data_IF_225494492169
#
_entry.id   IF_225494492169
#
_cell.length_a   1.000
_cell.length_b   1.000
_cell.length_c   1.000
_cell.angle_alpha   90.00
_cell.angle_beta   90.00
_cell.angle_gamma   90.00
#
_symmetry.space_group_name_H-M   'P 1'
#
loop_
_entity.id
_entity.type
_entity.pdbx_description
1 polymer ?
#
# COMPACT_ATOMS: atom_id res chain seq x y z
N UNK A 1 -2.78 36.91 -7.74
CA UNK A 1 -3.15 36.62 -5.93
C UNK A 1 -2.04 35.16 -5.91
N UNK A 2 -0.94 35.16 -4.55
CA UNK A 2 -0.16 34.43 -4.51
C UNK A 2 -0.79 32.94 -4.50
N UNK A 3 -1.66 32.94 -3.21
CA UNK A 3 -2.55 31.29 -3.11
C UNK A 3 -3.67 31.40 -2.91
N UNK A 4 -4.12 30.76 -2.93
CA UNK A 4 -5.64 29.73 -2.76
C UNK A 4 -6.00 28.21 -2.22
N UNK A 5 -6.05 27.99 -0.98
CA UNK A 5 -6.32 27.14 -0.57
C UNK A 5 -7.99 26.74 -0.61
N UNK A 6 -7.95 25.31 -0.72
CA UNK A 6 -9.46 25.00 -1.28
C UNK A 6 -9.83 23.66 -0.06
N UNK A 7 -10.64 23.83 0.33
CA UNK A 7 -11.23 22.52 1.18
C UNK A 7 -12.19 21.69 0.43
N UNK A 8 -11.67 20.53 0.23
CA UNK A 8 -12.63 19.78 -0.75
C UNK A 8 -13.41 19.09 -0.48
N UNK A 9 -14.92 19.39 -1.15
CA UNK A 9 -15.64 18.31 -0.20
C UNK A 9 -17.06 17.75 -1.97
N UNK A 10 -17.58 16.90 -1.87
CA UNK A 10 -18.55 16.45 -3.33
C UNK A 10 -19.30 17.22 -4.07
N UNK A 11 -19.78 18.39 -3.64
CA UNK A 11 -20.37 19.56 -4.45
C UNK A 11 -20.64 20.73 -3.51
N UNK A 12 -19.90 21.14 -2.46
CA UNK A 12 -19.33 22.42 -1.96
C UNK A 12 -18.29 21.80 -1.21
N UNK A 13 -17.48 23.44 -1.58
CA UNK A 13 -16.16 23.44 -1.15
C UNK A 13 -16.19 24.83 -0.37
N UNK A 14 -15.19 25.00 0.25
CA UNK A 14 -14.56 26.36 0.66
C UNK A 14 -13.40 26.36 0.67
N UNK A 15 -13.06 27.92 -0.06
CA UNK A 15 -11.88 28.52 -0.39
C UNK A 15 -10.92 29.82 0.77
N UNK A 16 -10.00 29.58 0.55
CA UNK A 16 -9.39 30.85 2.12
C UNK A 16 -8.25 31.21 1.06
N UNK A 17 -7.80 32.27 1.44
CA UNK A 17 -6.99 32.70 0.66
C UNK A 17 -6.50 34.28 1.25
N UNK A 18 -5.33 34.76 0.95
CA UNK A 18 -4.61 36.09 1.62
C UNK A 18 -4.43 37.09 0.13
N UNK A 19 -4.99 37.93 0.09
CA UNK A 19 -4.40 39.33 -0.92
C UNK A 19 -3.10 40.19 -0.49
N UNK A 20 -2.77 40.95 -1.61
CA UNK A 20 -1.66 41.38 -1.30
C UNK A 20 -1.59 42.86 -0.58
N UNK A 21 -3.09 43.10 -0.30
CA UNK A 21 -3.62 44.06 0.93
C UNK A 21 -3.36 43.61 2.56
N UNK A 22 -3.31 42.02 2.22
CA UNK A 22 -3.31 41.20 3.55
C UNK A 22 -4.67 40.81 3.78
N UNK A 23 -5.67 41.04 3.17
CA UNK A 23 -7.33 41.08 3.19
C UNK A 23 -7.21 39.63 3.52
N UNK A 24 -7.91 39.06 4.11
CA UNK A 24 -8.58 37.81 4.23
C UNK A 24 -9.48 37.52 3.36
N UNK A 25 -9.37 36.47 2.05
CA UNK A 25 -10.62 35.88 1.39
C UNK A 25 -10.90 34.59 1.93
N UNK A 26 -12.08 34.01 2.40
CA UNK A 26 -12.75 33.33 2.80
C UNK A 26 -14.43 32.81 2.02
N UNK A 27 -14.49 32.12 1.14
CA UNK A 27 -16.03 31.89 0.65
C UNK A 27 -16.11 30.39 0.72
N UNK A 28 -17.68 30.05 1.02
CA UNK A 28 -18.16 28.86 0.09
C UNK A 28 -18.12 29.15 -1.08
N UNK A 29 -18.25 27.54 -2.07
CA UNK A 29 -18.57 27.60 -3.11
C UNK A 29 -18.99 26.47 -4.10
N UNK A 30 -20.04 26.63 -4.93
CA UNK A 30 -20.28 25.34 -5.37
C UNK A 30 -19.44 24.47 -6.24
N UNK A 31 -19.74 23.03 -6.59
CA UNK A 31 -19.07 22.94 -7.35
C UNK A 31 -18.65 23.25 -8.90
N UNK A 32 -20.31 23.64 -9.57
CA UNK A 32 -20.32 24.21 -11.09
C UNK A 32 -19.48 25.96 -10.84
N UNK A 33 -19.55 26.35 -9.57
CA UNK A 33 -18.78 28.16 -9.60
C UNK A 33 -17.19 27.60 -9.65
N UNK A 34 -16.85 26.57 -9.21
CA UNK A 34 -15.61 26.48 -8.68
C UNK A 34 -14.23 27.15 -9.44
N UNK A 35 -14.19 26.43 -10.59
CA UNK A 35 -13.48 27.22 -11.86
C UNK A 35 -13.45 28.58 -12.20
N UNK A 36 -14.56 29.07 -12.04
CA UNK A 36 -14.60 30.55 -12.13
C UNK A 36 -14.59 31.38 -10.98
N UNK A 37 -14.51 31.04 -9.83
CA UNK A 37 -14.04 31.23 -8.43
C UNK A 37 -12.61 31.69 -8.95
N UNK A 38 -11.50 30.14 -8.82
CA UNK A 38 -10.60 29.90 -8.99
C UNK A 38 -10.15 31.15 -10.28
N UNK A 39 -10.49 31.04 -11.41
CA UNK A 39 -10.09 32.02 -12.33
C UNK A 39 -10.39 33.71 -12.10
N UNK A 40 -11.57 34.29 -11.16
CA UNK A 40 -11.66 35.17 -10.39
C UNK A 40 -10.81 36.05 -9.78
N UNK A 41 -10.23 35.05 -8.74
CA UNK A 41 -8.74 35.82 -7.81
C UNK A 41 -7.60 35.44 -8.74
N UNK A 42 -7.45 34.48 -9.68
CA UNK A 42 -6.34 33.96 -10.08
C UNK A 42 -5.18 33.66 -9.35
N UNK A 43 -5.54 32.83 -8.50
CA UNK A 43 -3.94 31.98 -8.03
C UNK A 43 -2.78 31.72 -8.72
N UNK A 44 -1.62 32.27 -8.55
CA UNK A 44 -0.23 31.46 -8.89
C UNK A 44 -0.25 30.10 -8.60
N UNK A 45 -1.06 29.43 -7.33
CA UNK A 45 -1.00 28.53 -6.23
C UNK A 45 -2.12 28.28 -6.08
N UNK A 46 -2.28 26.95 -6.04
CA UNK A 46 -3.66 26.19 -5.55
C UNK A 46 -3.94 25.20 -4.85
N UNK A 47 -4.00 25.47 -3.42
CA UNK A 47 -3.16 24.26 -2.10
C UNK A 47 -4.82 23.86 -1.46
N UNK A 48 -4.71 22.27 -2.16
CA UNK A 48 -6.02 21.45 -1.53
C UNK A 48 -5.52 20.44 -0.08
N UNK A 49 -5.68 19.64 0.56
CA UNK A 49 -5.94 18.17 0.80
C UNK A 49 -5.96 17.29 -0.24
N UNK A 50 -5.19 15.88 -0.03
CA UNK A 50 -5.02 15.18 -0.44
C UNK A 50 -6.18 14.22 -0.52
N UNK A 51 -7.39 14.32 -1.35
CA UNK A 51 -8.75 13.14 -1.52
C UNK A 51 -8.63 12.52 -2.19
N UNK A 52 -9.90 12.23 -2.38
CA UNK A 52 -10.78 11.04 -3.71
C UNK A 52 -10.99 11.89 -4.64
N UNK A 53 -10.97 13.46 -4.42
CA UNK A 53 -11.17 14.22 -5.60
C UNK A 53 -10.29 15.57 -5.81
N UNK A 54 -9.15 15.74 -5.08
CA UNK A 54 -8.14 16.54 -5.07
C UNK A 54 -7.56 16.10 -6.70
N UNK A 55 -7.20 14.84 -7.30
CA UNK A 55 -6.31 14.54 -8.04
C UNK A 55 -7.27 15.43 -9.75
N UNK A 56 -8.62 14.77 -9.66
CA UNK A 56 -9.45 15.80 -11.06
C UNK A 56 -9.30 17.37 -10.84
N UNK A 57 -9.51 17.93 -9.91
CA UNK A 57 -9.42 19.40 -9.54
C UNK A 57 -8.14 19.70 -9.94
N UNK A 58 -6.95 18.88 -9.28
CA UNK A 58 -5.10 19.30 -9.29
C UNK A 58 -4.96 19.27 -10.92
N UNK A 59 -5.57 18.50 -12.04
CA UNK A 59 -5.66 18.24 -13.32
C UNK A 59 -6.45 19.82 -14.11
N UNK A 60 -7.60 19.85 -13.95
CA UNK A 60 -8.04 21.03 -14.32
C UNK A 60 -6.93 22.24 -14.25
N UNK A 61 -6.78 22.40 -12.71
CA UNK A 61 -6.37 23.72 -12.59
C UNK A 61 -4.41 23.93 -12.99
N UNK A 62 -3.71 22.67 -13.46
CA UNK A 62 -2.35 22.88 -13.69
C UNK A 62 -2.88 22.76 -15.36
N UNK A 63 -4.01 22.49 -15.85
CA UNK A 63 -4.09 22.76 -17.17
C UNK A 63 -4.87 24.42 -17.50
N UNK A 64 -4.90 25.16 -16.37
CA UNK A 64 -5.09 26.18 -16.71
C UNK A 64 -3.68 26.72 -16.13
N UNK A 65 -2.73 26.56 -16.07
CA UNK A 65 -1.29 27.12 -15.92
C UNK A 65 -1.03 27.25 -14.42
N UNK A 66 -1.71 26.69 -13.37
CA UNK A 66 -1.47 26.97 -11.87
C UNK A 66 -0.41 25.97 -11.35
N UNK A 67 0.35 26.55 -10.23
CA UNK A 67 1.22 25.39 -9.47
C UNK A 67 0.45 24.79 -8.62
N UNK A 68 0.17 23.11 -8.60
CA UNK A 68 -1.40 22.68 -7.37
C UNK A 68 0.03 21.63 -6.25
N UNK A 69 -0.41 22.57 -4.90
CA UNK A 69 -0.20 22.01 -3.20
C UNK A 69 -0.81 20.94 -2.73
N UNK A 70 -0.88 19.66 -3.31
CA UNK A 70 -1.44 18.53 -2.75
C UNK A 70 -0.86 18.13 -1.61
N UNK A 71 -1.51 18.22 -0.42
CA UNK A 71 -1.31 17.92 1.12
C UNK A 71 -1.62 16.80 1.63
N UNK A 72 -0.64 15.69 2.43
CA UNK A 72 -1.23 14.45 3.14
C UNK A 72 -2.09 15.37 4.38
N UNK A 73 -3.49 15.02 4.62
CA UNK A 73 -4.53 15.07 5.69
C UNK A 73 -3.51 15.18 6.91
N UNK A 74 -2.20 14.33 7.33
CA UNK A 74 -1.81 13.78 8.63
C UNK A 74 -0.74 15.00 8.61
N UNK A 75 -0.55 15.89 7.57
CA UNK A 75 0.40 17.55 7.65
C UNK A 75 -0.71 18.59 7.35
N UNK A 76 -1.32 18.38 7.19
CA UNK A 76 -2.38 19.39 7.77
C UNK A 76 -3.17 19.37 8.87
N UNK A 77 -3.79 18.12 9.56
CA UNK A 77 -4.33 18.33 11.12
C UNK A 77 -3.80 19.40 11.90
N UNK A 78 -2.00 19.19 12.15
CA UNK A 78 -1.57 20.29 13.11
C UNK A 78 -1.74 21.68 13.04
N UNK A 79 -2.66 22.39 11.87
CA UNK A 79 -2.64 23.43 11.61
C UNK A 79 -4.29 23.99 12.01
N UNK A 80 -5.31 23.21 11.99
CA UNK A 80 -6.43 23.48 12.59
C UNK A 80 -6.58 24.03 13.88
N UNK A 81 -6.79 25.04 14.07
CA UNK A 81 -7.14 26.03 15.01
C UNK A 81 -8.70 25.50 15.96
N UNK A 82 -8.89 25.22 16.76
CA UNK A 82 -10.64 25.43 17.32
C UNK A 82 -11.08 24.40 17.15
N UNK A 83 -12.43 24.51 17.05
CA UNK A 83 -13.65 23.57 16.45
C UNK A 83 -14.19 23.40 14.84
N UNK A 84 -13.27 22.21 14.52
CA UNK A 84 -13.89 21.59 13.11
C UNK A 84 -15.25 22.36 12.31
N UNK A 85 -14.40 23.25 11.22
CA UNK A 85 -15.66 23.46 10.16
C UNK A 85 -15.02 23.48 8.84
N UNK A 86 -15.56 23.33 7.27
CA UNK A 86 -14.95 24.10 6.30
C UNK A 86 -14.22 25.24 6.42
N UNK A 87 -14.52 26.30 6.81
CA UNK A 87 -13.57 27.84 6.64
C UNK A 87 -12.39 27.20 7.32
N UNK A 88 -12.51 26.38 8.98
CA UNK A 88 -11.07 26.02 9.72
C UNK A 88 -9.95 25.45 8.80
N UNK A 89 -10.66 24.59 8.27
CA UNK A 89 -10.13 23.29 7.69
C UNK A 89 -9.60 24.32 5.98
N UNK A 90 -9.94 25.22 5.54
CA UNK A 90 -9.32 25.83 4.53
C UNK A 90 -8.09 26.67 4.98
N UNK A 91 -8.63 27.35 5.83
CA UNK A 91 -7.18 28.22 6.52
C UNK A 91 -6.41 27.37 6.96
N UNK A 92 -6.14 26.11 7.24
CA UNK A 92 -5.26 25.22 8.17
C UNK A 92 -4.52 24.36 6.74
N UNK A 93 -5.52 24.50 5.44
CA UNK A 93 -4.97 24.05 4.33
C UNK A 93 -4.02 25.47 4.03
N UNK A 94 -4.53 26.46 3.85
CA UNK A 94 -3.71 27.41 3.35
C UNK A 94 -2.14 27.67 4.46
N UNK A 95 -2.49 27.26 5.46
CA UNK A 95 -0.99 27.60 6.62
C UNK A 95 -0.54 26.73 6.77
N UNK A 96 -0.30 25.08 6.33
CA UNK A 96 0.40 23.70 6.18
C UNK A 96 0.92 24.47 4.67
N UNK A 97 0.41 24.60 3.93
CA UNK A 97 0.79 25.06 2.28
C UNK A 97 1.94 26.04 1.86
N UNK A 98 2.13 26.86 3.56
CA UNK A 98 2.95 28.02 3.06
C UNK A 98 4.15 27.87 3.87
N UNK A 99 4.70 26.75 4.09
CA UNK A 99 5.74 26.39 5.19
C UNK A 99 6.78 25.79 3.61
N UNK A 100 7.94 26.45 4.19
CA UNK A 100 8.86 25.78 3.28
C UNK A 100 9.32 24.39 3.12
N UNK A 101 9.18 23.60 4.12
CA UNK A 101 9.98 22.37 4.31
C UNK A 101 8.71 21.64 3.97
N UNK A 102 7.21 21.94 3.73
CA UNK A 102 6.40 21.48 3.52
C UNK A 102 6.73 20.50 1.76
N UNK A 103 6.28 19.25 1.99
CA UNK A 103 5.96 18.15 0.69
C UNK A 103 4.80 17.61 0.11
N UNK A 104 4.12 17.62 -0.83
CA UNK A 104 3.24 18.10 -1.80
C UNK A 104 3.75 16.44 -2.72
N UNK A 105 2.24 15.99 -2.33
CA UNK A 105 1.87 14.93 -2.99
C UNK A 105 1.49 15.13 -4.72
N UNK A 106 2.06 14.61 -5.41
CA UNK A 106 2.08 15.01 -6.91
C UNK A 106 0.76 14.76 -7.54
N UNK A 107 0.43 15.19 -8.54
CA UNK A 107 -1.27 15.12 -8.91
C UNK A 107 -1.25 14.37 -10.18
N UNK A 108 -1.97 13.36 -9.71
CA UNK A 108 -1.87 12.01 -10.81
C UNK A 108 -2.05 12.22 -12.10
N UNK A 109 -2.03 11.43 -13.39
CA UNK A 109 -2.09 11.93 -14.63
C UNK A 109 -3.08 10.63 -14.90
N UNK A 110 -4.35 11.25 -15.76
CA UNK A 110 -5.61 9.88 -15.84
C UNK A 110 -5.05 8.26 -16.06
N UNK A 111 -4.32 8.13 -16.76
CA UNK A 111 -3.53 7.11 -16.68
C UNK A 111 -2.79 6.42 -15.55
N UNK A 112 -2.43 7.39 -14.56
CA UNK A 112 -2.41 6.48 -13.51
C UNK A 112 -3.31 6.20 -12.23
N UNK A 113 -4.34 7.25 -12.64
CA UNK A 113 -5.35 6.63 -11.65
C UNK A 113 -5.94 5.94 -11.99
N UNK A 114 -6.54 5.46 -13.65
CA UNK A 114 -7.08 4.34 -14.04
C UNK A 114 -6.46 3.19 -13.96
N UNK A 115 -5.20 3.21 -13.77
CA UNK A 115 -4.63 1.89 -13.81
C UNK A 115 -4.46 1.53 -12.25
N UNK A 116 -4.60 2.98 -11.56
CA UNK A 116 -4.93 2.52 -9.50
C UNK A 116 -6.22 1.87 -9.56
N UNK A 117 -7.14 2.65 -10.35
CA UNK A 117 -8.63 1.78 -10.01
C UNK A 117 -8.57 0.79 -10.69
N UNK A 118 -8.03 -0.48 -11.85
CA UNK A 118 -8.19 -1.03 -11.54
C UNK A 118 -7.32 -1.77 -10.82
N UNK A 119 -6.66 -1.39 -10.16
CA UNK A 119 -5.46 -2.29 -8.97
C UNK A 119 -6.66 -2.69 -7.88
N UNK A 120 -7.53 -1.06 -7.13
CA UNK A 120 -8.56 -1.52 -6.47
C UNK A 120 -9.63 -2.26 -6.89
N UNK A 121 -10.00 -1.98 -7.82
CA UNK A 121 -11.04 -3.35 -8.38
C UNK A 121 -10.42 -4.88 -8.25
N UNK A 122 -9.10 -5.01 -8.59
CA UNK A 122 -8.95 -6.39 -7.93
C UNK A 122 -8.46 -7.15 -7.08
N UNK A 123 -8.75 -5.82 -6.02
CA UNK A 123 -8.02 -6.28 -4.62
C UNK A 123 -9.23 -6.17 -3.87
N UNK A 124 -10.85 -5.56 -4.47
CA UNK A 124 -11.83 -6.15 -4.47
C UNK A 124 -12.58 -7.52 -4.23
N UNK A 125 -12.33 -7.88 -5.58
CA UNK A 125 -12.31 -9.03 -5.90
C UNK A 125 -11.44 -10.32 -5.40
N UNK A 126 -10.22 -9.48 -5.33
CA UNK A 126 -9.49 -11.16 -4.67
C UNK A 126 -10.01 -11.12 -2.79
N UNK A 127 -10.52 -9.99 -2.15
CA UNK A 127 -11.23 -9.98 -0.80
C UNK A 127 -12.66 -10.59 -1.00
N UNK A 128 -13.41 -10.25 -1.76
CA UNK A 128 -14.82 -11.03 -2.26
C UNK A 128 -14.50 -12.62 -2.54
N UNK A 129 -13.95 -12.87 -3.73
CA UNK A 129 -12.96 -14.46 -3.77
C UNK A 129 -12.84 -15.10 -2.21
N UNK A 130 -12.22 -14.34 -1.49
CA UNK A 130 -11.36 -15.16 -0.13
C UNK A 130 -12.79 -15.04 0.70
N UNK A 131 -13.47 -13.96 0.93
CA UNK A 131 -14.61 -14.57 1.74
C UNK A 131 -15.84 -15.29 1.54
N UNK A 132 -15.77 -15.42 -0.06
CA UNK A 132 -16.94 -16.58 -0.49
C UNK A 132 -16.11 -17.62 -0.44
N UNK A 133 -15.24 -17.98 -0.68
CA UNK A 133 -14.33 -19.27 -0.45
C UNK A 133 -14.24 -19.77 1.31
N UNK A 134 -14.60 -18.93 1.63
CA UNK A 134 -14.34 -19.13 3.81
C UNK A 134 -15.86 -19.36 3.63
N UNK A 135 -17.16 -18.79 3.41
CA UNK A 135 -17.94 -18.64 3.48
C UNK A 135 -18.10 -20.65 3.07
N UNK A 136 -18.26 -20.33 1.97
CA UNK A 136 -18.73 -22.01 1.50
C UNK A 136 -18.13 -23.28 2.24
N UNK A 137 -16.74 -22.95 2.60
CA UNK A 137 -16.26 -23.68 3.26
C UNK A 137 -16.45 -24.06 4.83
N UNK A 138 -17.32 -22.94 5.24
CA UNK A 138 -17.80 -23.05 6.57
C UNK A 138 -18.97 -23.69 6.47
N UNK A 139 -19.98 -23.48 5.43
CA UNK A 139 -21.27 -24.33 5.34
C UNK A 139 -20.96 -26.09 4.76
N UNK A 140 -20.10 -25.76 3.89
CA UNK A 140 -19.76 -27.24 3.64
C UNK A 140 -19.38 -28.35 4.70
N UNK A 141 -18.42 -27.41 5.92
CA UNK A 141 -18.27 -27.98 6.88
C UNK A 141 -19.25 -28.88 7.91
N UNK A 142 -20.66 -28.04 7.85
CA UNK A 142 -22.16 -28.32 8.47
C UNK A 142 -22.32 -29.88 7.87
N UNK A 143 -22.16 -29.67 6.88
CA UNK A 143 -22.80 -31.41 5.82
C UNK A 143 -21.53 -31.99 6.44
N UNK A 144 -20.60 -32.27 6.91
CA UNK A 144 -19.68 -33.09 6.79
C UNK A 144 -18.35 -33.28 5.83
N UNK A 145 -18.83 -31.82 4.69
CA UNK A 145 -17.46 -31.84 3.93
C UNK A 145 -16.55 -30.81 3.64
N UNK A 146 -15.44 -31.30 3.52
CA UNK A 146 -14.11 -31.17 4.02
C UNK A 146 -13.22 -30.70 3.42
N UNK A 147 -13.21 -29.45 2.44
CA UNK A 147 -12.36 -29.62 0.90
C UNK A 147 -10.72 -28.26 1.55
N UNK A 148 -9.83 -28.15 0.63
CA UNK A 148 -8.70 -27.78 1.09
C UNK A 148 -8.89 -26.48 0.87
N UNK A 149 -7.39 -25.98 1.62
CA UNK A 149 -7.74 -24.39 1.48
C UNK A 149 -6.94 -24.08 -0.07
N UNK A 150 -7.62 -22.74 -0.21
CA UNK A 150 -6.98 -22.24 -1.62
C UNK A 150 -8.13 -22.45 -2.91
N UNK A 151 -8.77 -21.27 -3.24
CA UNK A 151 -9.70 -20.81 -4.29
C UNK A 151 -9.80 -21.88 -5.41
N UNK A 152 -8.36 -22.22 -5.99
CA UNK A 152 -8.40 -23.01 -7.23
C UNK A 152 -8.53 -24.32 -6.66
N UNK A 153 -7.79 -25.18 -5.75
CA UNK A 153 -7.77 -26.36 -5.10
C UNK A 153 -9.55 -26.42 -4.65
N UNK A 154 -10.20 -25.48 -3.90
CA UNK A 154 -12.06 -25.88 -3.76
C UNK A 154 -12.24 -25.95 -5.16
N UNK A 155 -12.31 -24.96 -6.05
CA UNK A 155 -13.28 -25.03 -7.53
C UNK A 155 -13.10 -26.42 -8.36
N UNK A 156 -12.13 -26.62 -8.27
CA UNK A 156 -11.15 -28.04 -8.59
C UNK A 156 -11.85 -29.39 -8.05
N UNK A 157 -12.68 -29.50 -6.64
CA UNK A 157 -12.59 -30.97 -5.95
C UNK A 157 -14.53 -30.39 -5.66
N UNK A 158 -14.83 -29.32 -5.44
CA UNK A 158 -16.28 -28.98 -4.89
C UNK A 158 -17.20 -29.81 -5.82
N UNK A 159 -17.01 -29.54 -7.16
CA UNK A 159 -18.11 -30.18 -7.68
C UNK A 159 -18.11 -32.07 -7.44
N UNK A 160 -17.16 -32.63 -7.25
CA UNK A 160 -16.97 -33.91 -7.13
C UNK A 160 -17.46 -34.26 -5.91
N UNK A 161 -17.30 -33.48 -4.89
CA UNK A 161 -17.42 -33.84 -3.70
C UNK A 161 -18.87 -33.21 -2.97
N UNK A 162 -19.85 -32.53 -4.11
CA UNK A 162 -21.33 -32.35 -3.67
C UNK A 162 -21.92 -33.30 -4.91
N UNK A 163 -21.15 -34.08 -5.79
CA UNK A 163 -22.10 -35.24 -6.20
C UNK A 163 -21.98 -36.50 -5.46
N UNK A 164 -20.91 -36.64 -4.52
CA UNK A 164 -20.88 -37.35 -3.75
C UNK A 164 -21.99 -37.57 -2.31
N UNK A 165 -21.96 -35.94 -1.88
CA UNK A 165 -22.77 -35.76 -1.11
C UNK A 165 -24.31 -35.93 -0.90
N UNK A 166 -24.58 -36.23 0.55
CA UNK A 166 -26.44 -36.16 0.93
C UNK A 166 -26.75 -35.54 1.06
N UNK A 167 -27.15 -34.48 0.52
CA UNK A 167 -27.77 -33.00 0.75
C UNK A 167 -29.26 -33.27 0.55
N UNK A 168 -29.64 -32.34 0.85
CA UNK A 168 -31.30 -31.81 0.42
C UNK A 168 -31.34 -30.93 -1.05
N UNK A 169 -32.44 -30.94 -1.60
CA UNK A 169 -32.25 -29.86 -2.70
C UNK A 169 -32.29 -28.80 -2.57
N UNK A 170 -32.41 -27.91 -1.20
CA UNK A 170 -32.40 -26.60 -0.60
C UNK A 170 -31.17 -26.42 -0.72
N UNK A 171 -30.25 -27.28 0.14
CA UNK A 171 -28.90 -27.75 0.51
C UNK A 171 -28.10 -27.27 -0.82
N UNK A 172 -28.36 -28.20 -2.30
CA UNK A 172 -27.92 -28.22 -3.47
C UNK A 172 -27.86 -26.81 -3.91
N UNK A 173 -28.78 -26.33 -4.12
CA UNK A 173 -29.23 -25.45 -4.71
C UNK A 173 -28.67 -24.40 -4.45
N UNK A 174 -28.63 -24.23 -3.24
CA UNK A 174 -27.91 -22.84 -2.09
C UNK A 174 -26.59 -22.93 -2.68
N UNK A 175 -25.82 -24.07 -2.63
CA UNK A 175 -24.52 -24.30 -2.75
C UNK A 175 -23.90 -24.03 -4.33
N UNK A 176 -24.93 -24.82 -5.18
CA UNK A 176 -24.35 -24.19 -6.34
C UNK A 176 -24.43 -22.40 -6.47
N UNK A 177 -25.46 -21.99 -6.31
CA UNK A 177 -25.30 -20.59 -6.89
C UNK A 177 -24.18 -19.55 -6.25
N UNK A 178 -23.42 -20.27 -4.53
CA UNK A 178 -22.56 -19.42 -4.15
C UNK A 178 -21.21 -19.99 -5.02
N UNK A 179 -21.39 -21.09 -5.87
CA UNK A 179 -20.26 -21.46 -6.28
C UNK A 179 -20.09 -20.70 -7.67
N UNK A 180 -21.38 -20.84 -8.16
CA UNK A 180 -21.86 -20.00 -9.81
C UNK A 180 -21.15 -18.27 -9.27
N UNK A 181 -21.00 -17.26 -7.81
CA UNK A 181 -20.70 -16.49 -7.55
C UNK A 181 -19.11 -16.43 -7.22
N UNK A 182 -18.44 -17.65 -6.86
CA UNK A 182 -16.96 -17.40 -6.72
C UNK A 182 -16.34 -17.69 -8.30
N UNK A 183 -17.44 -18.70 -8.88
CA UNK A 183 -16.56 -18.86 -10.23
C UNK A 183 -16.64 -17.50 -11.16
N UNK A 184 -17.62 -16.83 -10.99
CA UNK A 184 -17.82 -15.76 -11.76
C UNK A 184 -16.48 -14.05 -11.21
N UNK A 185 -16.56 -14.12 -9.77
CA UNK A 185 -15.25 -13.42 -8.99
C UNK A 185 -14.38 -13.82 -9.76
N UNK A 186 -13.59 -15.04 -9.93
CA UNK A 186 -12.40 -15.85 -10.44
C UNK A 186 -12.34 -15.18 -11.79
N UNK A 187 -13.19 -15.59 -12.59
CA UNK A 187 -13.27 -14.93 -14.38
C UNK A 187 -13.47 -13.76 -14.31
N UNK A 188 -13.66 -12.27 -13.10
CA UNK A 188 -13.29 -11.71 -13.33
C UNK A 188 -11.76 -11.19 -13.03
N UNK A 189 -11.40 -11.58 -11.69
CA UNK A 189 -10.10 -11.35 -11.23
C UNK A 189 -9.30 -12.00 -12.57
N UNK A 190 -9.12 -13.12 -13.21
CA UNK A 190 -8.63 -13.53 -14.37
C UNK A 190 -8.50 -12.31 -15.73
N UNK A 191 -9.81 -11.68 -15.76
CA UNK A 191 -9.96 -10.68 -16.56
C UNK A 191 -9.00 -9.64 -16.43
N UNK A 192 -9.12 -9.15 -15.60
CA UNK A 192 -8.76 -8.31 -14.37
C UNK A 192 -7.23 -8.39 -14.53
N UNK A 193 -6.43 -9.17 -14.16
CA UNK A 193 -5.31 -9.47 -14.32
C UNK A 193 -4.50 -9.86 -15.28
N UNK A 194 -5.32 -10.40 -16.78
CA UNK A 194 -5.02 -10.33 -17.84
C UNK A 194 -4.18 -8.51 -18.37
N UNK A 195 -5.61 -7.79 -18.04
CA UNK A 195 -5.40 -6.72 -18.70
C UNK A 195 -4.20 -5.81 -17.78
N UNK A 196 -4.02 -6.02 -16.47
CA UNK A 196 -2.69 -5.44 -15.59
C UNK A 196 -1.21 -5.79 -17.11
N UNK A 197 -1.59 -7.24 -16.97
CA UNK A 197 -0.49 -7.86 -17.61
C UNK A 197 0.22 -7.62 -19.12
N UNK A 198 -1.45 -7.26 -19.82
CA UNK A 198 -1.02 -6.28 -21.06
C UNK A 198 -0.75 -5.50 -21.17
N UNK A 199 -0.96 -4.37 -20.11
CA UNK A 199 -0.25 -3.00 -19.78
C UNK A 199 1.16 -2.81 -19.75
N UNK A 200 1.15 -4.29 -18.79
CA UNK A 200 2.37 -4.29 -18.12
C UNK A 200 3.90 -4.49 -19.43
N UNK A 201 3.24 -5.10 -20.06
CA UNK A 201 3.82 -5.64 -21.56
C UNK A 201 3.88 -4.38 -22.36
N UNK A 202 3.50 -3.36 -22.14
CA UNK A 202 3.30 -2.31 -23.87
C UNK A 202 4.17 -1.04 -22.61
N UNK A 203 4.12 -1.04 -21.76
CA UNK A 203 4.91 0.00 -20.66
C UNK A 203 6.26 -0.38 -20.51
N UNK A 204 6.97 0.95 -21.38
CA UNK A 204 8.37 0.75 -21.05
C UNK A 204 9.24 0.43 -19.51
N UNK A 205 8.75 1.11 -18.69
CA UNK A 205 9.16 1.27 -17.09
C UNK A 205 8.80 0.25 -16.61
N UNK A 206 7.41 -0.80 -16.72
CA UNK A 206 6.87 -2.15 -16.25
C UNK A 206 8.06 -2.87 -16.81
N UNK A 207 8.44 -3.35 -18.47
CA UNK A 207 9.18 -3.77 -18.63
C UNK A 207 10.87 -4.09 -18.05
N UNK A 208 11.02 -2.71 -17.65
CA UNK A 208 12.30 -2.40 -16.85
C UNK A 208 12.01 -3.25 -15.31
N UNK A 209 11.08 -2.41 -14.68
CA UNK A 209 10.88 -2.99 -13.42
C UNK A 209 10.52 -4.56 -13.23
N UNK A 210 10.13 -4.94 -14.40
CA UNK A 210 10.05 -6.52 -14.49
C UNK A 210 11.61 -7.22 -13.77
N UNK A 211 12.61 -7.09 -14.50
CA UNK A 211 13.39 -7.23 -14.58
C UNK A 211 14.28 -7.43 -13.06
N UNK A 212 13.23 -6.82 -11.91
CA UNK A 212 13.74 -7.44 -10.96
C UNK A 212 13.16 -8.40 -9.83
N UNK A 213 13.98 -9.09 -9.32
CA UNK A 213 13.35 -10.65 -8.77
C UNK A 213 12.18 -10.40 -8.11
N UNK A 214 10.92 -10.75 -7.78
CA UNK A 214 10.19 -10.38 -7.22
C UNK A 214 8.79 -9.47 -7.63
N UNK A 215 9.22 -8.78 -8.76
CA UNK A 215 8.39 -7.45 -9.61
C UNK A 215 7.94 -8.06 -10.67
N UNK A 216 6.66 -9.06 -10.32
CA UNK A 216 5.64 -9.60 -11.27
C UNK A 216 4.80 -8.23 -11.88
N UNK A 217 3.94 -8.22 -13.00
CA UNK A 217 3.28 -7.33 -13.72
C UNK A 217 2.53 -6.60 -13.05
N UNK A 218 1.59 -7.57 -11.76
CA UNK A 218 1.01 -6.64 -11.00
C UNK A 218 1.88 -5.89 -9.75
N UNK A 219 2.83 -5.83 -9.79
CA UNK A 219 3.68 -5.35 -8.76
C UNK A 219 4.41 -3.90 -9.46
N UNK A 220 5.00 -4.20 -10.88
CA UNK A 220 5.22 -3.61 -11.63
C UNK A 220 4.27 -2.23 -11.81
N UNK A 221 2.96 -2.79 -12.27
CA UNK A 221 2.39 -1.45 -12.57
C UNK A 221 1.70 -0.98 -11.34
N UNK A 222 1.56 -1.73 -10.22
CA UNK A 222 1.19 -0.97 -8.55
C UNK A 222 2.43 0.02 -8.80
N UNK A 223 3.36 -0.52 -8.27
CA UNK A 223 4.70 0.83 -8.94
C UNK A 223 4.48 2.34 -9.69
N UNK A 224 4.66 1.80 -10.88
CA UNK A 224 3.85 3.19 -11.76
C UNK A 224 2.47 3.57 -11.88
N UNK A 225 1.46 2.80 -11.11
CA UNK A 225 0.61 3.55 -10.91
C UNK A 225 0.45 4.60 -9.18
N UNK A 226 1.61 4.08 -8.82
CA UNK A 226 1.55 5.21 -7.37
C UNK A 226 2.13 5.91 -7.42
N UNK A 227 3.96 5.49 -7.70
CA UNK A 227 4.88 6.92 -7.72
C UNK A 227 4.55 7.70 -9.08
N UNK A 228 4.69 6.95 -9.92
CA UNK A 228 5.23 7.74 -11.52
C UNK A 228 6.39 8.51 -11.58
N UNK A 229 6.86 9.53 -11.30
CA UNK A 229 8.49 9.96 -11.42
C UNK A 229 8.54 9.96 -10.14
N UNK A 230 10.22 9.07 -10.41
CA UNK A 230 10.53 8.51 -9.39
C UNK A 230 11.72 9.57 -8.78
N UNK A 231 11.51 10.56 -9.29
CA UNK A 231 12.64 11.76 -9.24
C UNK A 231 11.92 12.95 -7.97
N UNK A 232 10.91 12.31 -7.44
CA UNK A 232 9.76 12.76 -6.31
C UNK A 232 10.60 12.53 -4.93
N UNK A 233 11.47 11.54 -4.93
CA UNK A 233 12.45 10.89 -3.94
C UNK A 233 13.52 11.19 -4.15
N UNK A 234 14.42 11.61 -2.98
CA UNK A 234 16.07 11.96 -2.94
C UNK A 234 16.80 10.47 -3.05
N UNK A 235 16.21 9.49 -2.81
CA UNK A 235 16.76 8.40 -2.81
C UNK A 235 16.16 7.15 -2.41
N UNK A 236 16.44 5.75 -2.98
CA UNK A 236 15.16 4.91 -2.85
C UNK A 236 14.67 4.42 -1.58
N UNK A 237 15.89 4.96 0.02
CA UNK A 237 15.56 4.38 1.52
C UNK A 237 14.27 5.64 1.38
N UNK A 238 13.89 6.93 0.86
CA UNK A 238 12.95 7.92 1.30
C UNK A 238 11.76 7.55 0.51
N UNK A 239 11.77 6.29 -0.63
CA UNK A 239 10.96 5.80 -1.32
C UNK A 239 10.38 4.25 -0.38
N UNK A 240 11.52 3.60 0.29
CA UNK A 240 10.97 2.82 1.63
C UNK A 240 10.17 2.84 2.09
N UNK A 241 10.90 4.24 2.44
CA UNK A 241 9.80 4.94 4.19
C UNK A 241 8.46 5.16 3.48
N UNK A 242 8.20 5.68 2.36
CA UNK A 242 6.79 6.03 1.68
C UNK A 242 5.85 5.04 1.51
N UNK A 243 6.67 4.06 1.16
CA UNK A 243 5.72 2.86 0.99
C UNK A 243 5.31 2.02 2.10
N UNK A 244 6.40 2.49 3.76
CA UNK A 244 6.06 2.04 4.66
C UNK A 244 6.76 0.30 4.77
N UNK A 245 7.88 0.22 4.49
CA UNK A 245 8.71 -0.83 4.05
C UNK A 245 9.97 -1.17 5.10
N UNK A 246 9.97 0.20 5.75
CA UNK A 246 11.24 0.34 7.03
C UNK A 246 10.20 0.39 8.27
N UNK A 247 11.39 -0.05 9.59
CA UNK A 247 10.84 0.44 10.50
C UNK A 247 10.36 1.62 11.26
N UNK A 248 9.39 1.59 12.01
CA UNK A 248 9.30 2.61 12.82
C UNK A 248 11.19 3.02 13.51
N UNK A 249 11.19 4.58 13.75
CA UNK A 249 12.13 4.84 14.34
C UNK A 249 11.94 5.90 15.86
N UNK A 250 12.29 5.55 17.18
CA UNK A 250 11.89 6.08 17.93
C UNK A 250 13.81 6.92 18.55
N UNK A 251 14.09 8.11 18.51
CA UNK A 251 15.49 8.54 18.70
C UNK A 251 15.05 9.58 20.18
N UNK A 252 15.45 9.28 20.71
CA UNK A 252 15.48 10.67 22.07
C UNK A 252 16.88 10.73 22.52
N UNK A 253 17.74 11.39 22.81
CA UNK A 253 18.58 11.63 23.58
C UNK A 253 20.10 11.00 23.17
N UNK A 254 20.03 10.96 22.00
CA UNK A 254 21.01 9.62 20.98
C UNK A 254 20.72 7.86 21.35
N UNK A 255 19.73 7.61 21.99
CA UNK A 255 19.21 6.49 22.00
C UNK A 255 18.73 6.16 20.66
N UNK A 256 19.05 4.93 19.90
CA UNK A 256 17.84 4.90 18.97
C UNK A 256 17.23 3.21 19.08
N UNK A 257 16.29 3.67 19.07
CA UNK A 257 15.16 1.91 19.14
C UNK A 257 14.38 2.32 18.11
N UNK A 258 14.44 1.17 16.98
CA UNK A 258 14.04 0.89 15.85
C UNK A 258 12.51 -0.01 16.28
N UNK A 259 10.99 0.32 16.19
CA UNK A 259 9.64 -0.42 16.21
C UNK A 259 9.75 -1.55 15.26
N UNK A 260 8.64 -1.92 15.20
CA UNK A 260 7.84 -2.73 14.34
C UNK A 260 7.89 -1.77 12.92
N UNK A 261 7.30 -2.21 11.93
CA UNK A 261 7.02 -1.77 10.43
C UNK A 261 5.88 -0.82 11.12
N UNK A 262 5.68 0.25 10.46
CA UNK A 262 4.84 1.45 10.47
C UNK A 262 3.35 1.17 9.86
N UNK A 263 2.45 1.63 10.51
CA UNK A 263 1.29 1.75 10.10
C UNK A 263 0.88 2.75 9.09
N UNK A 264 1.65 3.86 8.89
CA UNK A 264 1.49 5.70 7.91
C UNK A 264 2.27 4.39 7.03
N UNK A 265 1.29 3.81 5.42
CA UNK A 265 2.22 3.11 4.69
C UNK A 265 1.08 3.04 3.83
N UNK A 266 1.68 3.02 2.12
CA UNK A 266 0.82 2.31 0.96
C UNK A 266 0.36 0.78 1.22
N UNK A 267 -0.69 0.60 1.83
CA UNK A 267 -0.80 -1.12 2.24
C UNK A 267 -1.14 -2.04 0.98
N UNK A 268 -1.42 -1.53 -0.05
CA UNK A 268 -1.51 -1.99 -1.48
C UNK A 268 -0.38 -2.43 -1.90
N UNK A 269 0.46 -0.92 -1.93
CA UNK A 269 1.84 -1.56 -2.66
C UNK A 269 3.08 -2.44 -1.36
N UNK A 270 2.53 -2.21 -0.30
CA UNK A 270 3.93 -3.01 0.63
C UNK A 270 3.24 -4.19 0.84
N UNK A 271 1.66 -4.40 0.70
CA UNK A 271 1.64 -6.07 0.30
C UNK A 271 2.07 -6.37 -0.74
N UNK A 272 1.85 -6.12 -1.86
CA UNK A 272 2.29 -6.65 -3.00
C UNK A 272 3.79 -6.80 -3.81
N UNK A 273 4.72 -5.77 -2.62
CA UNK A 273 6.32 -5.98 -2.90
C UNK A 273 6.63 -7.36 -1.69
N UNK A 274 5.74 -7.33 -0.61
CA UNK A 274 6.07 -8.35 0.32
C UNK A 274 5.66 -9.82 -0.80
N UNK A 275 4.54 -10.41 -1.19
CA UNK A 275 4.11 -11.00 -1.92
C UNK A 275 5.07 -11.44 -2.95
N UNK A 276 5.41 -10.46 -4.08
CA UNK A 276 6.84 -10.62 -4.91
C UNK A 276 8.16 -10.87 -3.97
N UNK A 277 8.47 -10.82 -2.95
CA UNK A 277 9.52 -11.05 -2.44
C UNK A 277 9.34 -13.00 -1.64
N UNK A 278 8.09 -13.23 -0.83
CA UNK A 278 7.35 -14.38 -0.67
C UNK A 278 7.98 -15.01 -2.32
N UNK A 279 7.38 -14.96 -3.32
CA UNK A 279 7.82 -15.85 -4.21
C UNK A 279 8.98 -16.12 -4.89
N UNK A 280 9.81 -15.19 -4.59
CA UNK A 280 11.10 -15.72 -5.02
C UNK A 280 11.81 -16.50 -3.95
N UNK A 281 11.56 -16.20 -2.53
CA UNK A 281 11.71 -16.85 -1.20
C UNK A 281 11.75 -18.19 -1.46
N UNK A 282 10.45 -18.89 -1.93
CA UNK A 282 9.94 -19.82 -2.27
C UNK A 282 10.55 -20.61 -3.45
N UNK A 283 10.93 -19.96 -4.30
CA UNK A 283 11.76 -20.41 -5.75
C UNK A 283 13.26 -20.20 -5.02
N UNK A 284 13.74 -19.46 -4.32
CA UNK A 284 15.22 -19.64 -3.79
C UNK A 284 15.56 -20.65 -2.74
N UNK A 285 14.77 -21.71 -2.25
CA UNK A 285 14.57 -22.45 -1.57
C UNK A 285 14.81 -23.95 -1.97
N UNK A 286 15.17 -23.63 -3.02
CA UNK A 286 15.32 -24.82 -4.64
C UNK A 286 17.05 -25.47 -4.20
N UNK A 287 17.54 -26.25 -3.90
CA UNK A 287 19.07 -26.82 -4.25
C UNK A 287 19.36 -26.28 -5.71
N UNK A 288 20.10 -25.47 -6.05
CA UNK A 288 20.92 -24.94 -7.26
C UNK A 288 20.44 -23.72 -8.40
N UNK A 289 20.50 -22.50 -8.13
CA UNK A 289 20.35 -21.24 -8.52
C UNK A 289 21.51 -20.33 -8.46
N UNK A 290 22.03 -19.94 -9.83
CA UNK A 290 23.19 -18.85 -9.28
C UNK A 290 22.66 -17.80 -9.81
N UNK A 291 21.97 -17.33 -9.25
CA UNK A 291 21.72 -15.69 -9.03
C UNK A 291 21.98 -15.26 -7.65
N UNK A 292 22.83 -15.89 -7.24
CA UNK A 292 23.01 -15.14 -5.42
C UNK A 292 23.36 -13.75 -5.33
N UNK A 293 22.43 -13.19 -5.17
CA UNK A 293 22.12 -11.76 -5.15
C UNK A 293 23.24 -11.26 -3.21
N UNK A 294 24.54 -10.96 -3.27
CA UNK A 294 24.98 -11.11 -2.16
C UNK A 294 24.66 -10.24 -1.07
N UNK A 295 23.18 -9.83 -0.73
CA UNK A 295 22.29 -9.00 0.12
C UNK A 295 21.58 -10.66 0.85
N UNK A 296 21.22 -11.40 0.01
CA UNK A 296 20.35 -12.53 -0.04
C UNK A 296 21.29 -13.60 0.66
N UNK A 297 22.82 -13.56 0.33
CA UNK A 297 23.18 -14.32 0.88
C UNK A 297 23.53 -14.13 1.96
N UNK A 298 24.10 -12.31 2.54
CA UNK A 298 24.46 -12.52 4.01
C UNK A 298 23.29 -12.73 4.69
N UNK A 299 21.87 -12.15 4.40
CA UNK A 299 20.86 -12.18 5.11
C UNK A 299 20.10 -13.76 5.67
N UNK A 300 20.60 -15.01 4.36
CA UNK A 300 20.64 -16.05 4.53
C UNK A 300 21.25 -16.94 5.43
N UNK A 301 22.31 -16.44 4.94
CA UNK A 301 23.97 -17.13 5.61
C UNK A 301 24.19 -16.54 7.32
N UNK A 302 23.20 -15.68 7.50
CA UNK A 302 22.99 -15.35 9.07
C UNK A 302 22.07 -15.98 9.58
N UNK A 303 20.62 -16.18 8.31
CA UNK A 303 19.82 -17.17 8.92
C UNK A 303 19.95 -18.20 9.27
N UNK A 304 20.89 -19.17 8.24
CA UNK A 304 21.08 -20.42 8.18
C UNK A 304 22.22 -20.84 9.32
N UNK A 305 23.38 -20.03 10.09
CA UNK A 305 24.26 -20.25 10.53
C UNK A 305 24.00 -19.62 11.82
N UNK A 306 22.98 -18.95 12.43
CA UNK A 306 22.34 -18.33 13.78
C UNK A 306 21.32 -19.16 14.29
N UNK A 307 20.33 -19.63 12.94
CA UNK A 307 18.90 -20.81 13.73
C UNK A 307 18.92 -21.91 13.40
N UNK A 308 19.22 -22.22 12.12
CA UNK A 308 18.86 -23.41 11.38
C UNK A 308 20.20 -24.50 11.95
N UNK A 309 21.69 -23.61 11.63
CA UNK A 309 22.49 -24.61 12.10
C UNK A 309 23.02 -25.41 13.75
N UNK A 310 22.56 -24.52 14.32
CA UNK A 310 23.11 -24.26 16.01
C UNK A 310 21.47 -25.18 16.99
N UNK A 311 20.99 -25.67 15.75
CA UNK A 311 20.18 -26.87 16.83
C UNK A 311 19.59 -27.82 16.13
N UNK A 312 19.21 -28.90 16.44
CA UNK A 312 18.73 -30.21 15.37
C UNK A 312 16.96 -29.41 15.64
N UNK A 313 16.43 -30.06 14.14
CA UNK A 313 15.13 -29.62 14.23
C UNK A 313 14.62 -30.95 13.66
N UNK A 314 13.54 -31.64 14.33
CA UNK A 314 12.90 -33.11 14.73
C UNK A 314 12.27 -32.71 13.45
N UNK A 315 11.28 -31.90 13.05
CA UNK A 315 10.46 -31.86 11.89
C UNK A 315 10.27 -30.57 11.40
N UNK A 316 10.25 -30.27 10.17
CA UNK A 316 10.24 -29.74 8.93
C UNK A 316 9.13 -28.10 9.34
N UNK A 317 8.00 -28.71 10.06
CA UNK A 317 6.99 -27.84 10.41
C UNK A 317 7.44 -26.96 11.95
N UNK A 318 8.27 -27.59 12.86
CA UNK A 318 9.14 -26.90 13.71
C UNK A 318 10.37 -25.57 13.31
N UNK A 319 11.13 -26.05 12.27
CA UNK A 319 11.68 -24.86 11.62
C UNK A 319 11.18 -23.60 10.93
N UNK A 320 9.87 -24.36 10.58
CA UNK A 320 9.29 -23.12 9.65
C UNK A 320 8.43 -22.26 10.68
N UNK A 321 8.31 -22.59 12.15
CA UNK A 321 7.44 -22.13 12.79
C UNK A 321 8.95 -20.96 13.32
N UNK A 322 9.94 -21.50 13.41
CA UNK A 322 10.62 -20.59 14.54
C UNK A 322 11.12 -19.57 13.01
N UNK A 323 11.41 -19.95 12.00
CA UNK A 323 11.49 -19.56 11.30
C UNK A 323 10.81 -17.83 10.85
N UNK A 324 9.48 -18.26 10.94
CA UNK A 324 8.33 -17.48 10.74
C UNK A 324 7.74 -16.58 12.00
N UNK A 325 8.10 -17.01 13.14
CA UNK A 325 7.57 -16.54 14.73
C UNK A 325 9.11 -15.26 14.79
N UNK A 326 8.25 -14.23 14.37
CA UNK A 326 8.91 -12.73 14.04
C UNK A 326 10.33 -12.88 15.51
N UNK A 327 11.54 -12.43 15.01
CA UNK A 327 12.08 -12.46 15.91
C UNK A 327 14.04 -12.56 15.97
N UNK A 328 13.83 -11.84 14.30
CA UNK A 328 15.47 -11.43 13.60
C UNK A 328 16.21 -10.38 14.24
N UNK A 329 16.05 -10.84 16.10
CA UNK A 329 17.30 -10.26 16.51
C UNK A 329 17.82 -10.69 17.39
N UNK A 330 18.78 -11.36 16.99
CA UNK A 330 20.27 -11.71 17.64
C UNK A 330 20.48 -10.90 18.95
N UNK A 331 19.71 -11.57 20.17
CA UNK A 331 20.23 -11.32 20.99
C UNK A 331 21.90 -11.15 21.96
N UNK A 332 22.42 -12.39 21.60
CA UNK A 332 23.62 -12.64 22.03
C UNK A 332 24.52 -12.85 20.90
N UNK A 333 24.45 -11.83 19.86
CA UNK A 333 25.57 -11.89 19.22
C UNK A 333 26.76 -10.59 19.16
N UNK A 334 27.87 -10.64 19.34
CA UNK A 334 29.03 -9.63 19.88
C UNK A 334 28.80 -8.78 18.54
N UNK A 335 28.80 -7.56 18.69
CA UNK A 335 29.11 -7.03 17.52
C UNK A 335 29.95 -5.94 17.57
N UNK A 336 31.16 -5.61 16.68
CA UNK A 336 31.88 -4.83 16.84
C UNK A 336 31.26 -3.25 17.02
N UNK A 337 30.65 -2.64 16.27
CA UNK A 337 30.27 -1.54 16.42
C UNK A 337 29.52 -0.82 18.49
N UNK A 338 28.90 -2.71 18.81
CA UNK A 338 28.56 -2.29 20.17
C UNK A 338 29.97 -2.16 20.83
N UNK A 339 31.14 -2.35 20.53
CA UNK A 339 32.22 -2.45 21.68
C UNK A 339 32.28 -4.22 22.23
N UNK A 340 32.06 -5.16 20.93
CA UNK A 340 32.39 -6.28 21.17
C UNK A 340 31.43 -7.13 21.94
N UNK A 341 30.07 -6.19 22.78
CA UNK A 341 28.86 -6.82 23.43
C UNK A 341 27.69 -7.00 22.22
N UNK A 342 27.11 -8.07 23.40
CA UNK A 342 25.78 -8.51 22.41
C UNK A 342 25.01 -7.40 22.12
N UNK A 343 23.64 -7.57 21.59
CA UNK A 343 22.62 -6.21 21.46
C UNK A 343 22.34 -6.23 23.05
N UNK A 344 21.62 -7.38 23.73
CA UNK A 344 21.78 -7.48 24.85
C UNK A 344 21.91 -7.16 26.10
N UNK A 345 23.06 -7.42 25.85
CA UNK A 345 24.08 -6.76 27.14
C UNK A 345 24.52 -4.90 27.11
N UNK A 346 24.39 -4.67 25.99
CA UNK A 346 24.33 -3.42 25.49
C UNK A 346 22.99 -2.66 25.62
N UNK A 347 21.84 -3.45 25.22
CA UNK A 347 20.90 -2.70 26.21
C UNK A 347 20.42 -2.80 27.35
N UNK A 348 20.69 -3.83 28.24
CA UNK A 348 20.99 -3.72 29.66
C UNK A 348 21.97 -2.74 30.29
N UNK A 349 23.05 -2.41 29.37
CA UNK A 349 23.85 -1.27 30.05
C UNK A 349 23.31 0.45 29.53
N UNK A 350 22.51 0.08 28.82
CA UNK A 350 21.78 1.79 28.50
C UNK A 350 20.54 1.83 28.99
N UNK A 351 20.18 0.75 29.47
CA UNK A 351 18.70 0.53 30.64
C UNK A 351 19.36 1.04 32.10
#
# INVERSE_FOLDING_TARGET
>A
MQMLAIDLAKQSFHVHGINADGEVISRRVGRQGLLVLVGKFDPEIVAMEACATAHYWGRLFLAEGREIRLINPHFVKPFVRGSKNDAVDAEAIFDAASRPTMRFVPVKTEDQQDLQSLHRVRDRLVAQRTSLSNHLRGLFGEYGLVFPKGAALLLSRVRVGLGKARLSAMAHETFEGLLEELEMVEGRIERVDKRLGDICRDNETCRRLMTLLGVGPIVATALVASIGDPHQFRTGREMAAWIGLVPRQYSTGGKFRLGGVGRRANHYLRRQLVHGARAVALRLSGKGNCYDNSAVETFFKSLKAEMIWRQSWPTRRQAEAAIFQNGFYNSRRRHSYLGGISPLAFEAKVA
#
